data_IF_090564939531
#
_entry.id   IF_090564939531
#
_cell.length_a   1.000
_cell.length_b   1.000
_cell.length_c   1.000
_cell.angle_alpha   90.00
_cell.angle_beta   90.00
_cell.angle_gamma   90.00
#
_symmetry.space_group_name_H-M   'P 1'
#
loop_
_entity.id
_entity.type
_entity.pdbx_description
1 polymer ?
#
# COMPACT_ATOMS: atom_id res chain seq x y z
N UNK A 1 16.29 11.77 -8.53
CA UNK A 1 15.02 10.76 -8.38
C UNK A 1 14.84 9.49 -7.48
N UNK A 2 14.79 9.74 -6.29
CA UNK A 2 14.39 7.77 -6.20
C UNK A 2 13.05 7.59 -6.30
N UNK A 3 13.11 6.86 -7.62
CA UNK A 3 11.85 6.30 -8.03
C UNK A 3 10.62 6.49 -7.58
N UNK A 4 9.50 7.28 -8.37
CA UNK A 4 8.62 7.68 -7.21
C UNK A 4 7.63 5.85 -6.85
N UNK A 5 8.13 5.18 -7.44
CA UNK A 5 7.33 3.44 -7.24
C UNK A 5 7.69 3.10 -6.06
N UNK A 6 9.01 3.04 -6.10
CA UNK A 6 10.30 2.78 -4.45
C UNK A 6 9.07 3.20 -3.74
N UNK A 7 8.82 4.96 -3.47
CA UNK A 7 8.38 5.05 -2.18
C UNK A 7 6.64 4.66 -1.72
N UNK A 8 6.21 4.47 -2.85
CA UNK A 8 4.79 3.73 -2.78
C UNK A 8 4.86 2.61 -2.56
N UNK A 9 5.77 1.62 -2.86
CA UNK A 9 5.88 0.61 -2.29
C UNK A 9 6.60 0.39 -0.62
N UNK A 10 6.75 1.38 -0.29
CA UNK A 10 7.61 1.46 1.51
C UNK A 10 6.08 1.70 1.55
N UNK A 11 5.35 2.79 1.50
CA UNK A 11 4.18 2.90 1.96
C UNK A 11 3.52 1.59 2.41
N UNK A 12 3.73 1.25 1.08
CA UNK A 12 2.29 -0.56 1.02
C UNK A 12 2.77 -1.24 2.39
N UNK A 13 3.85 -1.76 2.53
CA UNK A 13 5.13 -2.27 3.53
C UNK A 13 4.81 -1.59 4.87
N UNK A 14 4.70 -0.51 4.63
CA UNK A 14 4.38 -0.22 6.59
C UNK A 14 3.10 0.16 6.57
N UNK A 15 1.89 0.20 6.02
CA UNK A 15 0.77 -0.25 5.75
C UNK A 15 0.25 -1.98 6.51
N UNK A 16 0.94 -2.84 5.44
CA UNK A 16 0.59 -4.18 5.53
C UNK A 16 1.71 -4.59 6.97
N UNK A 17 2.46 -3.94 7.32
CA UNK A 17 3.08 -3.82 8.96
C UNK A 17 2.31 -3.36 10.18
N UNK A 18 1.71 -2.52 9.78
CA UNK A 18 0.19 -2.05 10.31
C UNK A 18 -0.43 -2.83 10.58
N UNK A 19 -0.87 -3.45 9.91
CA UNK A 19 -1.94 -4.27 9.62
C UNK A 19 -1.52 -5.51 10.45
N UNK A 20 -0.79 -6.36 10.09
CA UNK A 20 -0.21 -7.35 10.80
C UNK A 20 0.06 -6.91 12.19
N UNK A 21 0.56 -6.11 13.34
CA UNK A 21 0.10 -5.51 14.41
C UNK A 21 -1.46 -5.50 15.02
N UNK A 22 -1.95 -4.46 13.98
CA UNK A 22 -4.02 -4.79 14.61
C UNK A 22 -4.35 -6.03 14.66
N UNK A 23 -3.98 -6.90 13.49
CA UNK A 23 -4.33 -8.45 13.74
C UNK A 23 -3.78 -9.31 15.11
N UNK A 24 -2.77 -8.71 15.30
CA UNK A 24 -2.16 -9.37 16.49
C UNK A 24 -2.38 -9.11 17.55
N UNK A 25 -3.18 -7.63 17.74
CA UNK A 25 -4.04 -7.17 18.67
C UNK A 25 -5.71 -6.69 18.89
N UNK A 26 -5.91 -7.90 17.76
CA UNK A 26 -7.39 -7.91 17.50
C UNK A 26 -8.64 -6.77 17.01
N UNK A 27 -7.53 -5.79 16.48
CA UNK A 27 -8.33 -4.80 15.89
C UNK A 27 -8.93 -5.12 14.27
N UNK A 28 -9.88 -5.96 14.55
CA UNK A 28 -9.72 -6.72 13.22
C UNK A 28 -10.50 -5.28 12.12
N UNK A 29 -10.90 -4.29 12.12
CA UNK A 29 -11.23 -3.38 10.98
C UNK A 29 -10.25 -2.61 10.73
N UNK A 30 -9.35 -2.77 11.60
CA UNK A 30 -7.95 -1.55 11.22
C UNK A 30 -7.20 -2.64 10.73
N UNK A 31 -7.44 -3.86 11.17
CA UNK A 31 -6.77 -4.90 9.93
C UNK A 31 -6.70 -5.01 8.20
N UNK A 32 -8.31 -5.46 8.71
CA UNK A 32 -8.88 -5.08 7.17
C UNK A 32 -8.48 -4.02 6.32
N UNK A 33 -8.36 -2.71 6.87
CA UNK A 33 -8.58 -0.93 6.16
C UNK A 33 -7.00 -1.02 6.06
N UNK A 34 -5.82 -1.19 6.71
CA UNK A 34 -4.54 -1.18 6.08
C UNK A 34 -4.45 -2.33 5.66
N UNK A 35 -5.08 -3.35 5.29
CA UNK A 35 -4.65 -4.71 4.14
C UNK A 35 -4.89 -4.40 2.99
N UNK A 36 -6.48 -3.73 3.03
CA UNK A 36 -6.97 -2.33 1.65
C UNK A 36 -6.01 -1.64 1.25
N UNK A 37 -5.14 -0.74 1.77
CA UNK A 37 -4.47 0.24 1.76
C UNK A 37 -3.19 -0.09 0.95
N UNK A 38 -2.59 -1.22 1.79
CA UNK A 38 -1.17 -2.10 1.65
C UNK A 38 -1.86 -2.63 0.13
N UNK A 39 -2.91 -3.12 -0.28
CA UNK A 39 -2.69 -4.13 -1.70
C UNK A 39 -3.03 -2.35 -2.71
N UNK A 40 -3.53 -1.58 -2.89
CA UNK A 40 -3.56 -0.33 -3.33
C UNK A 40 -2.12 0.25 -3.52
N UNK A 41 -1.99 0.89 -2.62
CA UNK A 41 -0.36 1.57 -3.02
C UNK A 41 0.80 0.26 -3.66
N UNK A 42 0.76 -1.19 -2.98
CA UNK A 42 1.66 -2.18 -3.70
C UNK A 42 1.11 -2.03 -5.55
N UNK A 43 -0.19 -2.03 -5.66
CA UNK A 43 -0.63 -2.14 -7.22
C UNK A 43 -0.22 -0.96 -8.08
N UNK A 44 -0.81 0.19 -6.98
CA UNK A 44 0.20 1.39 -7.57
C UNK A 44 1.40 1.53 -8.26
N UNK A 45 2.39 1.29 -6.72
CA UNK A 45 3.91 0.96 -7.06
C UNK A 45 4.04 -0.05 -8.45
N UNK A 46 3.32 -0.93 -8.69
CA UNK A 46 3.43 -2.16 -9.55
C UNK A 46 2.71 -1.38 -11.35
N UNK A 47 1.93 -0.73 -11.35
CA UNK A 47 1.84 0.09 -12.59
C UNK A 47 2.32 1.19 -12.53
N UNK A 48 2.83 2.28 -11.82
CA UNK A 48 4.26 2.91 -12.16
C UNK A 48 5.68 2.37 -12.75
N UNK A 49 5.89 1.14 -11.86
CA UNK A 49 6.78 0.82 -12.44
C UNK A 49 7.06 0.09 -14.14
N UNK A 50 5.58 -0.68 -14.48
CA UNK A 50 5.79 -1.00 -15.41
C UNK A 50 5.14 0.54 -16.55
N UNK A 51 4.72 1.55 -16.62
CA UNK A 51 4.03 2.06 -17.05
C UNK A 51 4.15 3.44 -16.84
N UNK A 52 5.38 3.76 -16.22
CA UNK A 52 5.69 5.34 -15.66
C UNK A 52 4.88 6.01 -16.03
N UNK A 53 3.36 5.97 -15.07
CA UNK A 53 2.71 6.62 -14.66
C UNK A 53 1.75 6.22 -13.63
N UNK A 54 1.49 7.79 -13.09
CA UNK A 54 0.74 7.62 -11.74
C UNK A 54 -0.60 6.43 -11.85
N UNK A 55 -1.57 5.85 -11.44
CA UNK A 55 -2.13 4.91 -11.59
C UNK A 55 -3.52 5.86 -10.65
N UNK A 56 -4.75 6.18 -11.67
CA UNK A 56 -5.94 6.98 -11.58
C UNK A 56 -6.75 6.51 -10.28
N UNK A 57 -6.68 8.33 -9.62
CA UNK A 57 -7.36 7.86 -8.44
C UNK A 57 -9.01 7.01 -9.05
N UNK A 58 -9.37 6.30 -8.67
CA UNK A 58 -10.73 5.96 -8.40
C UNK A 58 -11.57 6.79 -7.39
N UNK A 59 -12.85 7.71 -7.52
CA UNK A 59 -13.31 8.49 -7.03
C UNK A 59 -14.70 8.00 -6.22
#
# INVERSE_FOLDING_TARGET
MQSDYTEWMLQAETDLAEAKKAYDGKSWYVCALLSQQAEEKALKALVMKHTKKLAPKIQ
#
